data_IF_853896499601
#
_entry.id   IF_853896499601
#
_cell.length_a   1.000
_cell.length_b   1.000
_cell.length_c   1.000
_cell.angle_alpha   90.00
_cell.angle_beta   90.00
_cell.angle_gamma   90.00
#
_symmetry.space_group_name_H-M   'P 1'
#
loop_
_entity.id
_entity.type
_entity.pdbx_description
1 polymer ?
#
# COMPACT_ATOMS: atom_id res chain seq x y z
N UNK A 1 3.72 -13.53 -7.21
CA UNK A 1 4.51 -14.51 -7.32
C UNK A 1 5.17 -15.41 -6.48
N UNK A 2 5.91 -14.24 -5.42
CA UNK A 2 6.80 -14.64 -4.62
C UNK A 2 6.85 -14.88 -3.32
N UNK A 3 4.97 -14.65 -2.85
CA UNK A 3 4.69 -15.67 -1.48
C UNK A 3 4.33 -16.94 -2.15
N UNK A 4 3.90 -17.45 -3.48
CA UNK A 4 3.18 -18.57 -4.05
C UNK A 4 5.11 -19.23 -4.08
N UNK A 5 5.73 -18.49 -4.45
CA UNK A 5 7.18 -19.11 -5.06
C UNK A 5 7.87 -19.79 -3.52
N UNK A 6 7.93 -19.03 -2.40
CA UNK A 6 8.30 -19.27 -1.33
C UNK A 6 7.57 -20.46 -0.91
N UNK A 7 6.43 -21.18 -1.11
CA UNK A 7 5.91 -22.24 -0.67
C UNK A 7 6.84 -23.73 -0.59
N UNK A 8 7.35 -23.52 -1.99
CA UNK A 8 8.10 -24.72 -3.01
C UNK A 8 9.91 -24.72 -2.24
N UNK A 9 9.93 -23.23 -1.42
CA UNK A 9 11.65 -23.26 -0.63
C UNK A 9 11.46 -24.45 0.62
N UNK A 10 12.65 -24.37 1.33
CA UNK A 10 13.01 -24.81 2.28
C UNK A 10 13.07 -23.84 3.28
N UNK A 11 12.96 -23.90 4.49
CA UNK A 11 12.35 -22.49 5.71
C UNK A 11 14.09 -21.48 5.54
N UNK A 12 15.05 -21.93 5.35
CA UNK A 12 16.11 -21.27 5.08
C UNK A 12 16.11 -19.95 3.91
N UNK A 13 15.80 -21.14 2.77
CA UNK A 13 15.64 -20.33 1.58
C UNK A 13 14.36 -19.04 1.28
N UNK A 14 13.35 -19.45 2.12
CA UNK A 14 12.00 -18.83 1.85
C UNK A 14 12.37 -17.54 2.81
N UNK A 15 13.38 -17.79 3.78
CA UNK A 15 13.46 -16.09 4.73
C UNK A 15 15.15 -15.96 3.99
N UNK A 16 15.75 -16.65 3.51
CA UNK A 16 16.62 -15.39 2.70
C UNK A 16 15.90 -14.52 1.24
N UNK A 17 15.26 -15.00 0.53
CA UNK A 17 14.23 -14.85 -0.20
C UNK A 17 13.35 -13.35 0.11
N UNK A 18 12.80 -13.46 1.64
CA UNK A 18 12.05 -12.94 2.10
C UNK A 18 12.83 -11.57 1.96
N UNK A 19 13.89 -11.72 2.75
CA UNK A 19 15.13 -10.62 3.45
C UNK A 19 15.54 -9.64 2.14
N UNK A 20 16.23 -10.52 1.54
CA UNK A 20 16.30 -10.03 -0.02
C UNK A 20 15.25 -9.11 -1.11
N UNK A 21 14.45 -9.60 -0.57
CA UNK A 21 13.06 -8.84 -1.26
C UNK A 21 12.51 -7.38 -0.62
N UNK A 22 12.93 -7.81 0.71
CA UNK A 22 12.15 -6.74 1.96
C UNK A 22 13.20 -5.38 1.43
N UNK A 23 12.06 -4.21 2.13
CA UNK A 23 12.75 -3.46 1.96
C UNK A 23 13.35 -3.02 4.02
N UNK A 24 14.86 -2.35 3.40
CA UNK A 24 15.54 -2.82 5.07
C UNK A 24 16.01 -1.31 5.34
N UNK A 25 15.42 -0.26 6.10
CA UNK A 25 15.99 0.87 5.95
C UNK A 25 17.59 0.99 6.25
N UNK A 26 17.81 0.68 7.26
CA UNK A 26 19.71 0.53 7.65
C UNK A 26 20.55 0.44 5.80
N UNK A 27 19.81 0.09 4.95
CA UNK A 27 20.69 -0.14 3.74
C UNK A 27 20.57 1.39 3.41
N UNK A 28 20.10 2.28 4.01
CA UNK A 28 20.50 3.82 3.14
C UNK A 28 21.03 4.66 4.11
N UNK A 29 21.47 3.84 5.44
CA UNK A 29 22.35 4.41 6.21
C UNK A 29 23.82 4.43 5.79
N UNK A 30 24.22 6.17 6.21
CA UNK A 30 25.88 6.40 5.96
C UNK A 30 26.67 5.45 6.14
N UNK A 31 26.72 4.73 7.39
CA UNK A 31 27.23 3.38 8.11
C UNK A 31 27.06 2.26 7.28
N UNK A 32 25.94 1.88 7.22
CA UNK A 32 25.95 0.54 6.29
C UNK A 32 26.24 0.89 4.42
N UNK A 33 26.02 2.04 4.08
CA UNK A 33 26.94 2.31 2.76
C UNK A 33 28.51 2.31 2.63
N UNK A 34 29.15 2.31 4.00
CA UNK A 34 30.32 2.57 3.52
C UNK A 34 30.41 1.57 4.33
N UNK A 35 30.34 0.37 4.62
CA UNK A 35 30.55 -1.18 4.95
C UNK A 35 30.19 -1.77 4.34
N UNK A 36 29.39 -1.92 2.81
CA UNK A 36 29.08 -2.75 1.98
C UNK A 36 28.76 -2.16 0.40
N UNK A 37 28.37 -0.93 0.81
CA UNK A 37 28.67 -0.46 -0.47
C UNK A 37 27.11 -0.36 -1.04
N UNK A 38 26.72 -0.26 -2.02
CA UNK A 38 25.58 -0.36 -3.22
C UNK A 38 25.24 -1.87 -3.47
N UNK A 39 24.10 -2.47 -2.65
CA UNK A 39 23.62 -3.23 -3.21
C UNK A 39 22.58 -3.82 -4.20
N UNK A 40 22.54 -4.70 -5.11
CA UNK A 40 21.43 -4.94 -6.03
C UNK A 40 19.40 -5.14 -4.88
N UNK A 41 19.81 -5.37 -3.78
CA UNK A 41 18.68 -4.98 -2.68
C UNK A 41 18.17 -3.42 -2.65
N UNK A 42 19.52 -2.54 -2.68
CA UNK A 42 19.39 -0.69 -2.52
C UNK A 42 18.75 -0.28 -3.06
N UNK A 43 18.96 -0.86 -4.51
CA UNK A 43 17.87 -0.53 -5.68
C UNK A 43 16.66 -0.96 -5.62
N UNK A 44 16.30 -2.25 -5.83
CA UNK A 44 14.77 -2.71 -5.83
C UNK A 44 14.07 -2.84 -4.85
N UNK A 45 14.89 -3.44 -3.68
CA UNK A 45 13.28 -2.91 -1.81
C UNK A 45 13.02 -2.13 -2.14
N UNK A 46 12.92 -0.73 -2.53
CA UNK A 46 11.94 0.46 -2.53
C UNK A 46 10.04 -0.05 -3.72
N UNK A 47 10.70 -1.11 -3.94
CA UNK A 47 9.32 -1.57 -5.16
C UNK A 47 9.46 -2.80 -4.80
N UNK A 48 9.96 -3.69 -4.27
CA UNK A 48 9.46 -5.22 -4.62
C UNK A 48 9.51 -5.94 -2.67
N UNK A 49 9.37 -4.68 -1.79
CA UNK A 49 8.96 -5.29 -0.72
C UNK A 49 7.43 -5.48 -0.73
N UNK A 50 6.90 -4.90 -1.69
CA UNK A 50 5.29 -5.13 -2.04
C UNK A 50 4.74 -6.51 -2.38
N UNK A 51 5.90 -7.05 -2.60
CA UNK A 51 5.95 -8.81 -3.48
C UNK A 51 5.49 -9.61 -2.43
N UNK A 52 6.33 -9.46 -1.34
CA UNK A 52 6.47 -10.32 -0.26
C UNK A 52 5.63 -10.24 0.85
N UNK A 53 4.88 -11.48 1.16
CA UNK A 53 4.25 -11.40 2.60
C UNK A 53 4.33 -12.22 3.74
N UNK A 54 4.41 -11.78 4.75
CA UNK A 54 4.90 -12.85 5.72
C UNK A 54 4.12 -13.84 6.08
N UNK A 55 3.08 -14.05 5.38
CA UNK A 55 1.92 -15.06 5.93
C UNK A 55 0.45 -14.80 4.73
N UNK A 56 -0.10 -16.06 4.66
CA UNK A 56 -1.12 -15.87 3.74
C UNK A 56 -2.00 -15.38 4.75
N UNK A 57 -2.19 -15.13 5.28
CA UNK A 57 -3.49 -13.48 5.82
C UNK A 57 -3.08 -12.51 5.65
N UNK A 58 -2.06 -12.36 5.75
CA UNK A 58 -1.05 -10.67 5.39
C UNK A 58 -1.56 -10.59 3.65
N UNK A 59 -1.41 -11.68 3.01
CA UNK A 59 -1.58 -11.11 1.95
C UNK A 59 -2.62 -11.25 1.28
N UNK A 60 -3.64 -12.32 1.55
CA UNK A 60 -5.40 -12.25 1.50
C UNK A 60 -5.76 -10.96 1.48
N UNK A 61 -5.29 -10.44 3.54
CA UNK A 61 -5.76 -8.75 3.56
C UNK A 61 -5.62 -7.68 2.27
N UNK A 62 -4.24 -7.89 2.09
CA UNK A 62 -3.78 -6.79 1.26
C UNK A 62 -4.82 -6.49 -0.26
N UNK A 63 -4.75 -8.20 -0.82
CA UNK A 63 -5.28 -8.27 -1.87
C UNK A 63 -7.33 -7.94 -1.29
N UNK A 64 -7.70 -8.10 -0.37
CA UNK A 64 -8.94 -7.70 -0.19
C UNK A 64 -8.94 -5.92 -0.60
N UNK A 65 -7.77 -5.76 0.47
CA UNK A 65 -8.07 -4.12 0.67
C UNK A 65 -7.59 -3.62 -0.87
N UNK A 66 -7.09 -4.33 -1.85
CA UNK A 66 -6.49 -3.60 -2.96
C UNK A 66 -7.36 -3.98 -3.98
N UNK A 67 -8.40 -4.33 -3.42
CA UNK A 67 -9.87 -4.88 -4.76
C UNK A 67 -11.22 -3.88 -4.01
N UNK A 68 -10.96 -3.53 -2.79
CA UNK A 68 -11.96 -2.54 -2.20
C UNK A 68 -11.77 -1.32 -2.76
N UNK A 69 -10.47 -0.78 -2.23
CA UNK A 69 -10.03 1.02 -2.42
C UNK A 69 -9.32 1.30 -4.05
N UNK A 70 -8.71 0.01 -4.72
CA UNK A 70 -8.07 -0.06 -5.97
C UNK A 70 -9.04 -0.21 -6.91
N UNK A 71 -10.12 -1.12 -6.89
CA UNK A 71 -10.68 -0.77 -8.01
C UNK A 71 -12.06 0.55 -7.74
N UNK A 72 -12.26 1.40 -6.76
CA UNK A 72 -12.65 2.52 -6.74
C UNK A 72 -11.73 3.86 -7.21
N UNK A 73 -10.61 3.62 -7.17
CA UNK A 73 -9.31 4.44 -7.54
C UNK A 73 -9.01 4.58 -9.13
N UNK A 74 -9.63 3.00 -9.42
CA UNK A 74 -9.06 2.66 -10.94
C UNK A 74 -10.18 2.90 -11.82
N UNK A 75 -11.62 3.14 -11.20
CA UNK A 75 -12.49 3.90 -12.25
C UNK A 75 -12.04 5.42 -12.37
N UNK A 76 -11.74 6.05 -11.62
CA UNK A 76 -10.78 7.19 -12.12
C UNK A 76 -9.39 7.63 -12.97
N UNK A 77 -8.48 6.89 -12.37
CA UNK A 77 -7.15 6.91 -12.85
C UNK A 77 -7.01 5.98 -14.20
N UNK A 78 -7.29 5.02 -14.36
CA UNK A 78 -7.52 3.92 -15.24
C UNK A 78 -5.96 2.74 -15.33
N UNK A 79 -6.01 2.13 -16.07
CA UNK A 79 -5.21 0.81 -15.79
C UNK A 79 -3.69 1.39 -15.41
N UNK A 80 -3.12 1.93 -16.32
CA UNK A 80 -1.40 2.26 -16.62
C UNK A 80 -1.27 3.43 -15.22
N UNK A 81 -2.22 4.51 -14.88
CA UNK A 81 -2.03 4.94 -13.87
C UNK A 81 -2.57 4.84 -12.26
N UNK A 82 -3.17 3.65 -12.43
CA UNK A 82 -3.26 2.97 -11.06
C UNK A 82 -2.04 1.73 -11.05
N UNK A 83 -1.22 1.21 -11.92
CA UNK A 83 -0.23 0.81 -11.22
C UNK A 83 0.65 1.73 -11.10
N UNK A 84 1.54 2.47 -11.51
CA UNK A 84 2.14 4.34 -11.38
C UNK A 84 2.02 4.17 -10.30
N UNK A 85 0.25 4.91 -10.13
CA UNK A 85 0.10 5.28 -8.37
C UNK A 85 0.37 4.35 -7.39
N UNK A 86 -0.23 2.89 -7.45
CA UNK A 86 -0.03 2.04 -6.33
C UNK A 86 1.41 2.00 -6.12
N UNK A 87 2.67 1.41 -7.09
CA UNK A 87 4.12 1.90 -6.83
C UNK A 87 4.28 3.23 -6.32
N UNK A 88 4.04 4.22 -6.95
CA UNK A 88 5.10 5.17 -6.09
C UNK A 88 4.21 5.91 -4.85
N UNK A 89 2.88 5.06 -4.38
CA UNK A 89 2.99 4.92 -3.31
C UNK A 89 2.94 4.04 -2.25
N UNK A 90 3.11 2.88 -2.79
CA UNK A 90 4.72 2.00 -1.75
C UNK A 90 5.80 2.78 -2.00
N UNK A 91 6.29 3.30 -2.90
CA UNK A 91 7.56 3.68 -2.94
C UNK A 91 7.95 5.14 -1.52
N UNK A 92 6.74 5.97 -1.71
CA UNK A 92 6.41 6.72 -0.61
C UNK A 92 6.25 6.40 0.86
N UNK A 93 5.04 5.25 0.77
CA UNK A 93 5.29 4.23 1.96
C UNK A 93 6.91 4.23 2.84
N UNK A 94 7.51 3.16 2.15
CA UNK A 94 8.78 3.00 2.25
C UNK A 94 9.61 3.98 2.64
N UNK A 95 10.03 5.19 2.29
CA UNK A 95 10.80 6.28 2.26
C UNK A 95 10.25 7.33 3.40
N UNK A 96 8.84 6.96 3.89
CA UNK A 96 8.37 7.46 4.87
C UNK A 96 8.27 6.74 5.98
N UNK A 97 8.70 5.22 5.92
CA UNK A 97 8.83 4.51 7.02
C UNK A 97 10.73 4.58 7.08
N UNK A 98 11.74 5.00 6.35
CA UNK A 98 12.97 4.60 6.45
C UNK A 98 13.20 6.28 7.00
N UNK A 99 12.85 7.23 6.90
CA UNK A 99 12.69 8.61 7.70
C UNK A 99 12.47 8.81 9.03
N UNK A 100 11.26 7.72 9.70
CA UNK A 100 11.15 7.77 11.24
C UNK A 100 11.98 6.52 11.45
N UNK A 101 12.85 5.59 10.57
CA UNK A 101 13.60 4.30 11.32
C UNK A 101 14.70 3.86 10.19
N UNK A 102 15.87 5.20 10.23
CA UNK A 102 16.80 5.07 9.69
C UNK A 102 18.00 3.98 9.87
N UNK A 103 18.05 3.70 10.84
CA UNK A 103 19.17 2.93 11.15
C UNK A 103 18.01 1.12 11.46
N UNK A 104 17.08 1.17 11.33
CA UNK A 104 16.24 -0.14 11.49
C UNK A 104 16.44 -1.49 10.22
N UNK A 105 17.05 -2.71 11.41
CA UNK A 105 17.28 -3.76 10.52
C UNK A 105 15.99 -4.69 10.14
N UNK A 106 14.76 -3.93 11.11
CA UNK A 106 13.48 -4.48 11.14
C UNK A 106 13.07 -4.94 9.62
N UNK A 107 12.57 -6.27 8.87
CA UNK A 107 12.38 -5.88 7.52
C UNK A 107 10.84 -5.99 7.01
N UNK A 108 11.16 -4.44 6.46
CA UNK A 108 9.31 -4.15 5.60
C UNK A 108 9.05 -5.03 4.58
N UNK A 109 8.04 -5.36 4.91
CA UNK A 109 7.17 -6.32 3.78
C UNK A 109 5.53 -6.05 3.67
N UNK A 110 5.56 -6.38 1.98
CA UNK A 110 3.93 -6.45 2.30
C UNK A 110 3.65 -4.86 0.99
N UNK A 111 2.62 -5.32 0.35
CA UNK A 111 1.32 -4.65 -0.22
C UNK A 111 1.24 -3.18 0.27
N UNK A 112 1.30 -3.07 1.82
CA UNK A 112 0.01 -2.17 2.16
C UNK A 112 0.35 -0.91 1.92
N UNK A 113 1.78 -0.30 2.07
CA UNK A 113 1.79 0.68 1.84
C UNK A 113 1.32 1.73 0.67
N UNK A 114 0.97 0.80 -0.48
CA UNK A 114 0.47 0.76 -1.50
C UNK A 114 -1.30 1.12 -1.72
N UNK A 115 -1.75 -0.02 -0.63
CA UNK A 115 -2.78 -0.19 -0.63
C UNK A 115 -3.24 1.03 0.32
N UNK A 116 -2.35 1.55 1.78
CA UNK A 116 -2.68 2.76 2.10
C UNK A 116 -2.96 3.96 1.00
N UNK A 117 -1.98 3.93 -0.08
CA UNK A 117 -2.30 4.92 -1.24
C UNK A 117 -3.35 5.05 -1.77
N UNK A 118 -4.03 4.13 -2.04
CA UNK A 118 -5.19 3.85 -2.22
C UNK A 118 -6.59 4.36 -1.63
N UNK A 119 -6.12 4.13 -0.54
CA UNK A 119 -7.59 4.52 0.94
C UNK A 119 -7.09 5.87 0.49
N UNK A 120 -5.77 6.78 0.73
CA UNK A 120 -6.13 8.39 0.45
C UNK A 120 -6.46 9.04 -0.51
N UNK A 121 -6.17 7.95 -2.04
CA UNK A 121 -6.95 8.90 -2.82
C UNK A 121 -8.52 8.57 -2.81
N UNK A 122 -9.12 7.52 -2.34
CA UNK A 122 -10.25 7.58 -2.51
C UNK A 122 -10.48 8.31 -1.11
N UNK A 123 -10.27 8.93 -0.17
CA UNK A 123 -10.59 10.13 0.60
C UNK A 123 -10.34 11.75 -0.21
N UNK A 124 -9.52 11.84 -1.24
CA UNK A 124 -9.19 12.80 -1.90
C UNK A 124 -10.34 12.85 -2.66
N UNK A 125 -10.93 11.87 -3.43
CA UNK A 125 -12.07 11.71 -4.25
C UNK A 125 -13.11 11.95 -3.41
N UNK A 126 -13.71 11.70 -2.33
CA UNK A 126 -14.67 11.48 -1.45
C UNK A 126 -15.03 12.83 -1.54
N UNK A 127 -14.11 14.09 -1.41
CA UNK A 127 -14.17 15.56 -1.46
C UNK A 127 -14.97 16.14 -2.68
N UNK A 128 -14.76 15.17 -3.80
CA UNK A 128 -15.28 15.36 -4.90
C UNK A 128 -16.92 15.58 -5.03
N UNK A 129 -17.55 15.99 -6.43
CA UNK A 129 -19.13 15.94 -6.38
C UNK A 129 -19.81 14.09 -6.44
N UNK A 130 -20.42 13.72 -6.51
CA UNK A 130 -20.64 12.82 -6.03
C UNK A 130 -20.69 12.15 -7.88
N UNK A 131 -20.26 10.74 -8.13
CA UNK A 131 -20.10 10.41 -9.33
C UNK A 131 -21.41 9.16 -9.36
N UNK A 132 -22.45 9.01 -9.61
CA UNK A 132 -23.07 7.68 -9.87
C UNK A 132 -22.36 6.34 -10.38
N UNK A 133 -21.60 7.05 -12.23
CA UNK A 133 -21.11 5.99 -12.23
C UNK A 133 -19.68 5.13 -11.90
N UNK A 134 -19.09 6.32 -10.23
CA UNK A 134 -18.12 5.69 -9.86
C UNK A 134 -18.51 5.88 -8.31
N UNK A 135 -19.16 5.41 -7.46
CA UNK A 135 -19.75 5.23 -6.19
C UNK A 135 -18.70 4.77 -5.66
N UNK A 136 -17.86 5.93 -4.92
CA UNK A 136 -17.27 6.05 -3.32
C UNK A 136 -17.07 5.32 -2.47
N UNK A 137 -16.70 4.75 -1.20
CA UNK A 137 -17.19 4.26 -0.21
C UNK A 137 -17.43 4.72 0.69
N UNK A 138 -17.49 6.58 0.62
CA UNK A 138 -17.83 7.46 1.30
C UNK A 138 -18.32 8.68 1.12
N UNK A 139 -19.14 9.77 1.02
CA UNK A 139 -19.32 11.05 0.25
C UNK A 139 -19.76 11.92 0.65
N UNK A 140 -19.64 12.15 1.59
CA UNK A 140 -19.89 13.42 2.70
C UNK A 140 -18.30 13.56 3.39
N UNK A 141 -18.50 14.83 3.61
CA UNK A 141 -17.51 15.64 4.21
C UNK A 141 -16.94 15.00 5.74
N UNK A 142 -18.27 15.34 6.44
CA UNK A 142 -18.17 14.38 7.88
C UNK A 142 -17.78 12.73 7.79
N UNK A 143 -18.07 12.02 6.96
CA UNK A 143 -17.92 11.05 6.81
C UNK A 143 -16.42 10.34 6.50
N UNK A 144 -16.05 11.32 5.73
CA UNK A 144 -14.37 11.44 5.19
C UNK A 144 -13.63 11.80 6.52
N UNK A 145 -13.93 13.01 6.90
CA UNK A 145 -12.78 13.46 8.09
C UNK A 145 -13.11 12.12 9.22
N UNK A 146 -13.73 11.91 9.61
CA UNK A 146 -14.23 10.60 10.79
C UNK A 146 -13.57 9.13 9.99
N UNK A 147 -13.73 9.10 8.94
CA UNK A 147 -12.94 8.03 8.37
C UNK A 147 -11.53 8.06 8.36
N UNK A 148 -10.97 9.25 8.46
CA UNK A 148 -9.24 9.84 7.79
C UNK A 148 -8.86 9.56 9.62
N UNK A 149 -9.81 10.28 10.47
CA UNK A 149 -9.26 10.40 11.56
C UNK A 149 -9.31 8.49 12.37
N UNK A 150 -10.11 8.03 11.91
CA UNK A 150 -9.89 6.51 12.64
C UNK A 150 -9.50 5.66 12.02
N UNK A 151 -8.84 6.11 10.60
CA UNK A 151 -7.90 5.66 10.12
C UNK A 151 -6.30 5.40 10.53
N UNK A 152 -6.15 6.32 10.65
CA UNK A 152 -5.13 7.38 11.20
C UNK A 152 -4.40 6.39 12.55
N UNK A 153 -5.96 6.84 13.61
CA UNK A 153 -5.75 6.16 14.97
C UNK A 153 -5.97 4.75 14.96
N UNK A 154 -6.46 4.08 14.38
CA UNK A 154 -5.86 2.57 14.69
C UNK A 154 -4.95 1.89 13.81
N UNK A 155 -4.49 2.95 12.25
CA UNK A 155 -3.08 2.55 12.21
C UNK A 155 -1.99 2.75 13.29
N UNK A 156 -2.11 3.88 14.04
CA UNK A 156 -1.42 3.77 15.19
C UNK A 156 -1.09 3.18 16.39
N UNK A 157 -2.99 2.55 16.61
CA UNK A 157 -2.67 1.96 17.86
C UNK A 157 -2.74 0.14 17.26
N UNK A 158 -2.90 -0.01 16.55
CA UNK A 158 -2.28 -1.20 15.78
C UNK A 158 -0.89 -1.54 15.71
N UNK A 159 0.10 -0.38 15.20
CA UNK A 159 1.53 -0.19 15.05
C UNK A 159 2.27 -0.23 16.75
N UNK A 160 1.43 0.49 17.71
CA UNK A 160 1.99 0.73 19.24
C UNK A 160 1.61 -1.25 19.94
N UNK A 161 0.79 -1.49 19.64
CA UNK A 161 0.47 -3.09 19.60
C UNK A 161 1.35 -3.92 19.71
N UNK A 162 1.86 -4.86 20.78
CA UNK A 162 2.59 -6.26 20.46
C UNK A 162 2.00 -7.22 19.39
N UNK A 163 2.98 -7.51 18.21
CA UNK A 163 2.31 -8.52 17.16
C UNK A 163 1.35 -9.88 17.70
N UNK A 164 1.65 -10.18 18.87
CA UNK A 164 1.11 -11.45 19.44
C UNK A 164 -0.73 -10.75 19.97
N UNK A 165 -0.68 -9.12 20.27
CA UNK A 165 -2.27 -9.32 20.62
C UNK A 165 -2.86 -9.00 19.23
N UNK A 166 -2.30 -8.94 17.65
CA UNK A 166 -3.15 -8.38 16.48
C UNK A 166 -3.11 -9.73 16.03
N UNK A 167 -2.49 -11.07 16.62
CA UNK A 167 -3.06 -12.33 15.94
C UNK A 167 -1.76 -12.39 14.74
N UNK A 168 -0.97 -11.29 14.45
CA UNK A 168 -0.16 -11.10 13.23
C UNK A 168 1.27 -11.99 13.23
N UNK A 169 1.95 -13.29 12.51
CA UNK A 169 2.69 -13.99 13.18
C UNK A 169 4.10 -13.38 11.99
N UNK A 170 3.26 -12.16 11.19
CA UNK A 170 4.69 -11.69 10.27
C UNK A 170 5.60 -10.42 10.88
N UNK A 171 5.46 -10.53 12.46
CA UNK A 171 5.72 -8.95 12.88
C UNK A 171 5.08 -7.81 13.13
N UNK A 172 5.79 -6.95 13.56
CA UNK A 172 4.96 -5.77 13.78
C UNK A 172 4.48 -4.36 12.58
N UNK A 173 2.87 -4.16 13.20
CA UNK A 173 2.44 -3.51 11.83
C UNK A 173 3.38 -1.93 11.79
N UNK A 174 4.08 -1.78 10.37
CA UNK A 174 4.70 -0.29 10.07
C UNK A 174 4.31 0.06 9.56
N UNK A 175 3.07 0.75 10.59
CA UNK A 175 1.85 2.23 10.51
C UNK A 175 2.61 3.22 9.74
N UNK A 176 4.31 3.49 9.68
CA UNK A 176 5.04 4.92 8.94
C UNK A 176 4.28 4.33 7.65
N UNK A 177 4.82 3.17 7.47
CA UNK A 177 4.46 2.73 5.73
C UNK A 177 3.24 3.16 5.52
N UNK A 178 2.03 2.69 6.13
CA UNK A 178 0.89 3.22 5.73
C UNK A 178 0.23 4.39 5.80
N UNK A 179 1.12 5.58 6.99
CA UNK A 179 1.08 6.52 6.71
C UNK A 179 1.65 7.67 5.45
N UNK A 180 2.75 7.17 5.14
CA UNK A 180 3.53 7.75 3.96
C UNK A 180 2.49 7.33 2.53
N UNK A 181 2.33 6.30 2.28
CA UNK A 181 1.29 5.89 1.55
C UNK A 181 0.37 6.48 1.64
N UNK A 182 -0.74 6.69 2.58
CA UNK A 182 -1.56 7.39 2.73
C UNK A 182 -1.81 8.83 2.01
N UNK A 183 -0.72 9.25 3.12
CA UNK A 183 -0.71 10.96 2.52
C UNK A 183 0.11 11.24 1.26
N UNK A 184 1.05 10.75 0.18
CA UNK A 184 0.76 10.58 -0.96
C UNK A 184 0.08 10.09 -1.75
N UNK A 185 -1.12 9.66 -1.43
CA UNK A 185 -2.67 8.52 -2.34
C UNK A 185 -3.49 10.17 -2.34
N UNK A 186 -3.23 11.04 -1.22
CA UNK A 186 -4.21 11.59 -0.53
C UNK A 186 -4.02 13.03 -1.20
N UNK A 187 -2.57 13.41 -1.45
CA UNK A 187 -1.64 14.49 -2.30
C UNK A 187 -1.65 14.53 -3.68
N UNK A 188 -1.26 13.56 -4.28
CA UNK A 188 -1.31 12.82 -5.74
C UNK A 188 -1.95 12.59 -6.32
N UNK A 189 -3.24 12.26 -5.65
CA UNK A 189 -4.62 11.84 -6.54
C UNK A 189 -5.12 12.61 -7.87
N UNK A 190 -5.33 13.68 -7.54
CA UNK A 190 -5.44 14.73 -8.61
C UNK A 190 -4.56 14.67 -9.92
N UNK A 191 -3.31 14.55 -9.91
CA UNK A 191 -2.24 14.27 -10.80
C UNK A 191 -2.36 12.88 -11.95
N UNK A 192 -3.14 12.07 -11.12
CA UNK A 192 -3.12 10.55 -11.65
C UNK A 192 -4.59 10.45 -11.81
N UNK A 193 -5.93 11.78 -11.92
CA UNK A 193 -7.19 11.42 -12.34
C UNK A 193 -7.15 11.77 -13.83
N UNK A 194 -7.71 11.27 -14.89
CA UNK A 194 -8.54 11.56 -16.15
C UNK A 194 -7.93 10.25 -17.10
N UNK A 195 -8.90 9.28 -17.08
CA UNK A 195 -9.27 8.19 -18.56
C UNK A 195 -9.88 6.78 -17.47
N UNK A 196 -10.19 6.77 -16.32
CA UNK A 196 -10.73 5.75 -15.77
C UNK A 196 -10.17 4.57 -16.17
N UNK A 197 -11.27 3.24 -15.67
CA UNK A 197 -11.00 2.45 -16.19
C UNK A 197 -12.24 2.02 -17.50
N UNK A 198 -11.81 1.31 -18.80
CA UNK A 198 -13.06 1.31 -19.34
C UNK A 198 -15.02 0.60 -18.23
N UNK A 199 -15.24 1.07 -19.09
CA UNK A 199 -17.27 0.73 -18.59
C UNK A 199 -16.72 -0.82 -17.98
N UNK A 200 -17.21 -1.28 -17.26
CA UNK A 200 -17.83 -2.61 -17.56
C UNK A 200 -18.55 -3.04 -18.32
N UNK A 201 -18.69 -4.42 -19.50
CA UNK A 201 -19.51 -4.50 -20.52
C UNK A 201 -20.63 -5.16 -19.78
N UNK A 202 -20.46 -5.73 -18.81
CA UNK A 202 -21.79 -6.20 -17.67
C UNK A 202 -22.80 -5.09 -17.11
N UNK A 203 -22.31 -4.10 -17.13
CA UNK A 203 -22.76 -2.55 -16.24
C UNK A 203 -23.93 -2.02 -16.87
N UNK A 204 -24.84 -2.62 -16.09
CA UNK A 204 -26.31 -2.33 -16.66
C UNK A 204 -26.46 -0.84 -16.68
N UNK A 205 -26.35 -0.26 -18.32
CA UNK A 205 -26.96 1.36 -18.19
C UNK A 205 -28.61 1.23 -18.07
N UNK A 206 -29.26 1.89 -17.48
CA UNK A 206 -30.46 2.22 -17.72
C UNK A 206 -30.82 2.81 -18.97
N UNK A 207 -31.94 2.96 -19.84
CA UNK A 207 -31.97 3.77 -21.03
C UNK A 207 -31.70 4.95 -20.61
N UNK A 208 -31.43 5.85 -21.60
CA UNK A 208 -31.79 7.42 -21.24
C UNK A 208 -32.97 7.75 -22.10
N UNK A 209 -33.98 7.99 -20.83
CA UNK A 209 -35.11 8.50 -21.53
C UNK A 209 -34.87 9.93 -22.64
N UNK A 210 -34.90 10.03 -23.90
CA UNK A 210 -34.88 10.78 -24.76
C UNK A 210 -36.26 11.36 -24.96
#
# INVERSE_FOLDING_TARGET
MAHVGRVFLDQEQSIALLVDLAFISVRYSQAFFDSVGVQWQTVTSPVTYMLVHGDFTHLLVNVLMFLAFGSAVGRRMGKRQLILFYVLSGVAGAAFFAFLNAESFAPLIGASGAVAGMVGAVCFYSFAPSDPSNPMPFQSRKSTFGFIAMWVFLNFVLGALPPEIVGLKGGAIAWETHLGGFIFGLLAAKSFDGRGLPPNPFEFRPPTLT
#
